data_IF_811411973622
#
_entry.id   IF_811411973622
#
_cell.length_a   1.000
_cell.length_b   1.000
_cell.length_c   1.000
_cell.angle_alpha   90.00
_cell.angle_beta   90.00
_cell.angle_gamma   90.00
#
_symmetry.space_group_name_H-M   'P 1'
#
loop_
_entity.id
_entity.type
_entity.pdbx_description
1 polymer ?
#
# COMPACT_ATOMS: atom_id res chain seq x y z
N UNK A 1 -6.43 1.14 8.97
CA UNK A 1 -5.10 1.45 8.30
C UNK A 1 -4.02 2.09 9.15
N UNK A 2 -4.36 3.45 9.43
CA UNK A 2 -3.54 4.59 10.01
C UNK A 2 -2.71 3.69 11.62
N UNK A 3 -2.83 3.14 11.86
CA UNK A 3 -1.80 2.55 13.02
C UNK A 3 -0.98 1.26 12.40
N UNK A 4 -1.15 0.66 11.40
CA UNK A 4 -0.85 0.18 10.72
C UNK A 4 0.56 0.62 9.92
N UNK A 5 0.26 1.89 8.83
CA UNK A 5 1.13 2.65 8.32
C UNK A 5 1.92 3.05 9.66
N UNK A 6 1.47 4.02 10.32
CA UNK A 6 2.12 4.72 11.82
C UNK A 6 3.77 3.42 12.31
N UNK A 7 3.00 2.61 12.53
CA UNK A 7 3.68 1.69 13.02
C UNK A 7 4.95 1.03 11.53
N UNK A 8 5.02 1.05 10.27
CA UNK A 8 5.66 0.60 9.42
C UNK A 8 6.53 1.83 9.46
N UNK A 9 5.97 3.36 9.57
CA UNK A 9 6.65 4.00 9.37
C UNK A 9 7.66 4.77 10.65
N UNK A 10 7.44 4.13 11.44
CA UNK A 10 8.56 3.99 12.85
C UNK A 10 9.16 2.29 13.21
N UNK A 11 9.47 1.86 12.47
CA UNK A 11 10.71 0.59 12.27
C UNK A 11 11.96 1.24 11.90
N UNK A 12 12.96 0.37 12.39
CA UNK A 12 14.24 0.66 12.14
C UNK A 12 14.31 -0.16 10.46
N UNK A 13 13.83 0.25 9.52
CA UNK A 13 14.07 -0.45 8.04
C UNK A 13 14.63 0.74 7.32
N UNK A 14 15.77 0.28 6.44
CA UNK A 14 16.59 1.07 5.55
C UNK A 14 15.13 1.09 4.35
N UNK A 15 14.51 0.34 4.16
CA UNK A 15 13.13 1.55 3.33
C UNK A 15 11.58 0.61 3.91
N UNK A 16 10.78 1.96 3.69
CA UNK A 16 9.36 0.99 4.08
C UNK A 16 8.52 1.00 3.10
N UNK A 17 7.77 0.26 2.85
CA UNK A 17 6.78 -0.45 1.71
C UNK A 17 5.39 -0.56 2.22
N UNK A 18 4.42 0.12 1.74
CA UNK A 18 3.52 0.04 1.78
C UNK A 18 2.33 -0.76 0.42
N UNK A 19 2.04 -1.71 0.79
CA UNK A 19 1.56 -2.61 -0.33
C UNK A 19 -0.09 -2.50 0.43
N UNK A 20 -0.95 -1.71 -0.31
CA UNK A 20 -2.86 -1.39 0.45
C UNK A 20 -3.63 -1.65 -1.20
N UNK A 21 -4.61 -2.12 -0.47
CA UNK A 21 -5.41 -2.95 -1.10
C UNK A 21 -7.10 -2.04 -0.66
N UNK A 22 -7.73 -2.99 -1.34
CA UNK A 22 -9.56 -2.24 -1.03
C UNK A 22 -9.59 -2.66 0.25
N UNK A 23 -10.43 -1.71 0.36
CA UNK A 23 -11.41 -1.89 1.92
C UNK A 23 -12.72 -2.17 1.77
N UNK A 24 -13.13 -3.20 2.34
CA UNK A 24 -14.66 -3.77 1.82
C UNK A 24 -15.49 -3.25 3.01
N UNK A 25 -16.54 -2.77 2.22
CA UNK A 25 -18.33 -3.07 2.86
C UNK A 25 -18.41 -1.51 3.80
N UNK A 26 -17.40 -0.25 3.27
CA UNK A 26 -17.43 1.00 3.37
C UNK A 26 -18.64 1.53 2.67
N UNK A 27 -19.24 1.34 2.00
CA UNK A 27 -21.26 1.45 1.18
C UNK A 27 -20.28 3.09 0.39
N UNK A 28 -21.22 4.24 0.89
CA UNK A 28 -20.80 5.63 -0.22
C UNK A 28 -19.67 6.24 0.06
N UNK A 29 -19.33 5.59 1.56
CA UNK A 29 -17.67 6.58 2.31
C UNK A 29 -16.33 5.79 1.68
N UNK A 30 -16.85 5.13 0.53
CA UNK A 30 -15.29 3.89 0.25
C UNK A 30 -14.04 5.34 -0.36
N UNK A 31 -14.74 5.98 -1.44
CA UNK A 31 -13.30 7.07 -1.83
C UNK A 31 -13.17 7.26 -0.51
N UNK A 32 -14.03 8.53 0.37
CA UNK A 32 -13.57 9.19 1.48
C UNK A 32 -12.54 8.53 2.54
N UNK A 33 -13.03 7.30 2.77
CA UNK A 33 -11.85 6.74 3.76
C UNK A 33 -10.88 6.00 2.86
N UNK A 34 -10.82 5.87 1.31
CA UNK A 34 -9.42 5.23 0.96
C UNK A 34 -8.52 6.62 1.11
N UNK A 35 -9.45 7.65 0.56
CA UNK A 35 -8.52 8.82 0.72
C UNK A 35 -7.57 9.43 1.67
N UNK A 36 -8.19 9.35 2.93
CA UNK A 36 -8.24 9.71 3.87
C UNK A 36 -6.33 8.74 4.27
N UNK A 37 -6.42 7.18 3.63
CA UNK A 37 -5.41 6.20 4.02
C UNK A 37 -4.36 6.86 3.23
N UNK A 38 -4.88 7.26 2.04
CA UNK A 38 -3.61 8.43 1.45
C UNK A 38 -2.84 9.53 1.74
N UNK A 39 -3.78 10.00 2.48
CA UNK A 39 -3.06 10.97 3.24
C UNK A 39 -2.28 10.87 4.50
N UNK A 40 -2.49 9.64 5.31
CA UNK A 40 -1.96 8.87 6.20
C UNK A 40 -0.56 8.71 5.84
N UNK A 41 -0.32 8.06 4.64
CA UNK A 41 0.50 7.46 3.90
C UNK A 41 1.97 8.85 3.96
N UNK A 42 1.18 9.61 3.12
CA UNK A 42 1.99 10.82 2.67
C UNK A 42 2.83 11.67 3.97
N UNK A 43 1.78 11.41 5.06
CA UNK A 43 2.25 12.44 6.41
C UNK A 43 3.48 11.50 6.88
N UNK A 44 3.73 10.34 6.75
CA UNK A 44 4.59 9.28 7.13
C UNK A 44 5.47 9.32 6.45
N UNK A 45 7.05 8.60 7.42
CA UNK A 45 7.89 8.02 6.09
C UNK A 45 7.60 6.77 5.87
N UNK A 46 6.96 6.96 4.70
CA UNK A 46 6.83 5.42 3.47
C UNK A 46 7.90 5.89 1.80
N UNK A 47 8.42 4.93 1.90
CA UNK A 47 9.42 4.96 0.90
C UNK A 47 8.70 4.99 -0.54
N UNK A 48 7.89 4.12 -0.29
CA UNK A 48 7.33 3.53 -1.98
C UNK A 48 5.90 2.65 -1.60
N UNK A 49 4.69 3.20 -2.19
CA UNK A 49 3.51 3.14 -2.03
C UNK A 49 3.20 2.30 -3.10
N UNK A 50 2.75 1.24 -2.75
CA UNK A 50 2.15 0.40 -3.83
C UNK A 50 0.42 -0.29 -3.65
N UNK A 51 -0.39 0.44 -4.45
CA UNK A 51 -2.53 0.06 -4.48
C UNK A 51 -2.25 -0.73 -5.26
N UNK A 52 -3.55 -1.95 -4.55
CA UNK A 52 -4.55 -2.49 -5.95
C UNK A 52 -5.69 -2.69 -5.23
N UNK A 53 -6.42 -2.69 -6.67
CA UNK A 53 -7.77 -2.80 -6.21
C UNK A 53 -8.57 -1.46 -7.05
N UNK A 54 -9.77 -1.48 -7.42
CA UNK A 54 -10.76 -0.16 -7.95
C UNK A 54 -10.42 0.63 -6.67
N UNK A 55 -10.70 0.52 -5.55
CA UNK A 55 -11.17 1.84 -4.52
C UNK A 55 -9.29 2.09 -3.99
N UNK A 56 -8.74 1.14 -3.68
CA UNK A 56 -7.43 1.76 -3.54
C UNK A 56 -6.29 2.78 -4.80
N UNK A 57 -6.89 2.66 -5.52
CA UNK A 57 -6.41 3.82 -6.67
C UNK A 57 -6.82 4.77 -6.14
N UNK A 58 -7.69 5.02 -5.04
CA UNK A 58 -7.91 6.10 -4.35
C UNK A 58 -6.98 6.75 -3.18
N UNK A 59 -6.19 5.85 -2.66
CA UNK A 59 -5.30 6.07 -1.61
C UNK A 59 -4.04 6.78 -2.46
N UNK A 60 -3.88 6.06 -3.73
CA UNK A 60 -2.96 6.58 -4.36
C UNK A 60 -3.00 7.96 -5.15
N UNK A 61 -4.13 8.50 -5.76
CA UNK A 61 -4.19 9.60 -5.92
C UNK A 61 -3.80 10.52 -5.04
N UNK A 62 -4.88 10.45 -3.76
CA UNK A 62 -4.59 11.04 -2.18
C UNK A 62 -3.22 11.52 -1.90
N UNK A 63 -2.32 10.39 -2.23
CA UNK A 63 -1.13 10.44 -1.65
C UNK A 63 -0.15 11.70 -1.91
N UNK A 64 -0.48 11.47 -3.70
CA UNK A 64 -0.05 12.20 -4.99
C UNK A 64 -0.36 13.63 -4.16
N UNK A 65 -1.59 13.47 -3.82
CA UNK A 65 -2.07 15.18 -3.57
C UNK A 65 -1.86 15.59 -2.56
N UNK A 66 -1.32 15.10 -1.52
CA UNK A 66 -0.64 15.33 -0.59
C UNK A 66 0.41 15.58 -0.38
N UNK A 67 1.34 15.47 -1.23
CA UNK A 67 2.74 15.43 -1.57
C UNK A 67 3.68 14.52 -1.79
N UNK A 68 3.20 12.99 -1.59
CA UNK A 68 4.06 12.42 -1.89
C UNK A 68 4.45 12.27 -3.17
N UNK A 69 6.05 11.89 -3.52
CA UNK A 69 6.41 11.64 -4.91
C UNK A 69 5.77 10.77 -5.75
N UNK A 70 5.43 10.89 -7.23
CA UNK A 70 4.64 10.37 -8.13
C UNK A 70 5.88 8.97 -8.47
N UNK A 71 6.83 9.21 -8.30
CA UNK A 71 7.86 8.14 -8.84
C UNK A 71 7.80 6.95 -7.61
N UNK A 72 7.15 7.50 -6.73
CA UNK A 72 7.30 6.49 -5.49
C UNK A 72 5.86 5.84 -4.96
N UNK A 73 4.79 6.25 -6.04
CA UNK A 73 3.81 5.68 -6.03
C UNK A 73 3.13 4.53 -6.98
N UNK A 74 2.56 3.49 -7.04
CA UNK A 74 2.23 2.25 -8.12
C UNK A 74 0.74 2.18 -8.12
N UNK A 75 0.27 2.12 -8.66
CA UNK A 75 -1.15 1.25 -8.63
C UNK A 75 -1.29 0.13 -9.82
N UNK A 76 -1.21 -1.65 -9.05
CA UNK A 76 -1.86 -2.04 -9.75
C UNK A 76 -3.10 -2.51 -10.21
N UNK A 77 -3.71 -3.22 -11.39
CA UNK A 77 -4.97 -3.81 -11.46
C UNK A 77 -5.20 -5.17 -11.42
N UNK A 78 -3.71 -6.05 -11.25
CA UNK A 78 -3.63 -7.78 -11.56
C UNK A 78 -2.50 -7.82 -10.53
N UNK A 79 -2.61 -8.95 -9.56
CA UNK A 79 -1.84 -9.34 -8.75
C UNK A 79 -0.50 -9.68 -8.95
N UNK A 80 -0.54 -10.44 -10.35
CA UNK A 80 0.90 -10.81 -10.84
C UNK A 80 1.58 -9.61 -11.15
N UNK A 81 0.83 -8.87 -11.43
CA UNK A 81 2.06 -7.29 -11.97
C UNK A 81 2.88 -6.90 -10.48
N UNK A 82 2.06 -6.70 -9.45
CA UNK A 82 2.53 -6.54 -7.95
C UNK A 82 3.80 -7.41 -7.57
N UNK A 83 2.91 -8.58 -7.41
CA UNK A 83 4.19 -9.73 -7.20
C UNK A 83 5.25 -9.70 -7.79
N UNK A 84 5.25 -9.76 -9.12
CA UNK A 84 6.67 -9.30 -10.13
C UNK A 84 6.93 -8.03 -9.48
N UNK A 85 7.19 -7.14 -9.44
CA UNK A 85 7.46 -5.77 -9.08
C UNK A 85 8.40 -5.67 -7.79
N UNK A 86 7.39 -6.31 -6.62
CA UNK A 86 7.74 -6.33 -5.27
C UNK A 86 9.09 -7.45 -5.38
N UNK A 87 9.04 -8.69 -6.11
CA UNK A 87 10.07 -9.72 -5.99
C UNK A 87 11.42 -8.52 -6.72
N UNK A 88 11.33 -8.22 -8.01
CA UNK A 88 12.50 -7.15 -8.53
C UNK A 88 13.01 -5.96 -7.91
N UNK A 89 12.00 -5.55 -6.55
CA UNK A 89 12.61 -3.87 -5.79
C UNK A 89 12.96 -4.84 -4.73
N UNK A 90 12.90 -5.67 -4.19
CA UNK A 90 12.70 -6.27 -2.74
C UNK A 90 14.57 -6.19 -2.37
N UNK A 91 15.11 -6.06 -1.48
CA UNK A 91 16.21 -5.78 -0.87
C UNK A 91 16.30 -6.05 0.40
N UNK A 92 17.23 -6.68 0.76
CA UNK A 92 17.49 -6.79 2.12
C UNK A 92 17.43 -5.50 3.36
N UNK A 93 16.84 -5.54 4.16
CA UNK A 93 16.05 -4.33 5.29
C UNK A 93 15.53 -3.87 5.00
N UNK A 94 14.73 -4.00 3.82
CA UNK A 94 13.35 -3.27 3.70
C UNK A 94 12.24 -4.15 4.45
N UNK A 95 11.69 -3.28 5.04
CA UNK A 95 9.69 -3.84 5.49
C UNK A 95 8.92 -3.85 4.99
N UNK A 96 7.66 -4.82 4.53
CA UNK A 96 6.55 -4.67 3.74
C UNK A 96 5.73 -4.74 4.57
N UNK A 97 4.49 -3.57 4.22
CA UNK A 97 3.42 -3.77 4.67
C UNK A 97 2.04 -4.13 3.81
N UNK A 98 1.69 -5.29 4.04
CA UNK A 98 0.30 -5.42 3.71
C UNK A 98 -0.73 -5.28 4.53
N UNK A 99 -1.95 -4.81 3.63
CA UNK A 99 -3.08 -4.44 4.33
C UNK A 99 -4.29 -4.24 3.49
N UNK A 100 -5.62 -5.01 3.96
CA UNK A 100 -6.62 -4.72 2.80
C UNK A 100 -7.75 -5.79 3.54
N UNK A 101 -8.74 -5.18 3.55
CA UNK A 101 -10.03 -6.61 3.53
C UNK A 101 -9.73 -8.28 2.78
N UNK A 102 -9.87 -8.59 3.65
CA UNK A 102 -9.79 -10.08 3.17
C UNK A 102 -10.12 -10.58 2.58
N UNK A 103 -11.46 -9.88 1.51
CA UNK A 103 -11.31 -10.70 0.66
C UNK A 103 -10.30 -10.00 -0.87
N UNK A 104 -9.78 -9.40 -0.51
CA UNK A 104 -8.66 -9.10 -1.91
C UNK A 104 -7.60 -10.16 -1.51
N UNK A 105 -7.73 -11.15 -0.80
CA UNK A 105 -6.60 -12.10 -0.92
C UNK A 105 -4.90 -11.76 -1.37
N UNK A 106 -4.73 -10.74 -0.19
CA UNK A 106 -3.48 -10.16 -0.16
C UNK A 106 -2.54 -11.31 0.61
N UNK A 107 -3.30 -12.16 1.30
CA UNK A 107 -2.74 -13.54 1.83
C UNK A 107 -1.75 -14.11 1.21
N UNK A 108 -2.83 -14.40 -0.33
CA UNK A 108 -1.84 -15.11 -1.30
C UNK A 108 -1.01 -14.48 -2.04
N UNK A 109 -0.80 -13.28 -2.16
CA UNK A 109 0.19 -12.66 -2.35
C UNK A 109 1.45 -13.12 -1.10
N UNK A 110 1.55 -12.67 -0.06
CA UNK A 110 2.26 -12.38 1.14
C UNK A 110 2.96 -13.91 0.78
N UNK A 111 2.40 -15.19 0.53
CA UNK A 111 2.63 -15.93 0.58
C UNK A 111 4.07 -16.65 -0.44
N UNK A 112 3.59 -15.78 -1.61
CA UNK A 112 4.34 -16.12 -2.64
C UNK A 112 5.52 -15.56 -2.89
N UNK A 113 5.59 -14.38 -1.84
CA UNK A 113 6.49 -13.62 -1.46
C UNK A 113 7.57 -13.96 -0.76
N UNK A 114 7.19 -14.86 -0.17
CA UNK A 114 7.91 -15.15 1.38
C UNK A 114 8.90 -16.63 0.50
N UNK A 115 8.15 -17.15 -0.36
CA UNK A 115 9.09 -18.18 -1.34
C UNK A 115 10.20 -18.05 -2.23
#
# INVERSE_FOLDING_TARGET
MKAAIEYLANTNSKRKIAVLGDMFELGEFSEELHRKVGEVVSKNTIDLLFTIGEDAKYIAEEAENSGMEKEKIIHFNKREELIEKIKNIMEKGDSILFKASNGMKLFEIVQEIKQ
#
